data_IF_897219825874
#
_entry.id   IF_897219825874
#
_cell.length_a   1.000
_cell.length_b   1.000
_cell.length_c   1.000
_cell.angle_alpha   90.00
_cell.angle_beta   90.00
_cell.angle_gamma   90.00
#
_symmetry.space_group_name_H-M   'P 1'
#
loop_
_entity.id
_entity.type
_entity.pdbx_description
1 polymer ?
#
# COMPACT_ATOMS: atom_id res chain seq x y z
N UNK A 1 86.72 -6.05 -29.20
CA UNK A 1 86.90 -7.69 -28.48
C UNK A 1 87.86 -7.35 -27.49
N UNK A 2 88.08 -6.94 -26.72
CA UNK A 2 89.09 -7.41 -25.87
C UNK A 2 88.91 -8.99 -25.10
N UNK A 3 89.95 -9.85 -25.22
CA UNK A 3 90.02 -11.20 -24.69
C UNK A 3 90.31 -11.08 -23.21
N UNK A 4 89.08 -11.80 -22.54
CA UNK A 4 89.45 -11.87 -20.67
C UNK A 4 90.72 -12.55 -20.53
N UNK A 5 91.80 -11.85 -19.80
CA UNK A 5 92.92 -13.26 -19.67
C UNK A 5 93.56 -13.35 -18.05
N UNK A 6 92.23 -12.45 -17.16
CA UNK A 6 92.18 -13.31 -15.62
C UNK A 6 90.37 -13.17 -15.31
N UNK A 7 90.83 -14.06 -14.00
CA UNK A 7 88.92 -14.31 -13.33
C UNK A 7 88.96 -13.22 -12.90
N UNK A 8 89.81 -12.09 -12.59
CA UNK A 8 89.10 -11.08 -11.92
C UNK A 8 88.66 -9.98 -12.79
N UNK A 9 88.53 -10.45 -14.17
CA UNK A 9 88.34 -9.56 -15.52
C UNK A 9 86.90 -9.87 -15.67
N UNK A 10 87.24 -11.40 -15.87
CA UNK A 10 85.70 -11.84 -16.07
C UNK A 10 84.36 -11.54 -14.37
N UNK A 11 85.01 -11.53 -13.46
CA UNK A 11 84.15 -10.96 -12.10
C UNK A 11 83.80 -9.89 -11.84
N UNK A 12 84.25 -8.90 -12.20
CA UNK A 12 84.41 -7.67 -12.97
C UNK A 12 83.07 -6.82 -14.13
N UNK A 13 83.15 -7.65 -15.08
CA UNK A 13 82.18 -7.98 -15.93
C UNK A 13 80.87 -8.40 -15.52
N UNK A 14 81.15 -9.64 -15.01
CA UNK A 14 79.61 -10.20 -14.79
C UNK A 14 78.99 -9.32 -13.45
N UNK A 15 79.62 -8.69 -12.32
CA UNK A 15 79.08 -7.62 -10.94
C UNK A 15 78.36 -6.78 -11.97
N UNK A 16 79.28 -5.71 -13.24
CA UNK A 16 79.13 -4.84 -13.76
C UNK A 16 77.82 -4.80 -14.21
N UNK A 17 77.18 -6.69 -14.98
CA UNK A 17 76.42 -6.52 -16.07
C UNK A 17 74.47 -7.47 -14.54
N UNK A 18 75.46 -7.91 -13.89
CA UNK A 18 74.40 -7.53 -12.13
C UNK A 18 74.06 -7.07 -11.93
N UNK A 19 74.89 -5.90 -11.54
CA UNK A 19 74.56 -4.49 -11.00
C UNK A 19 73.31 -3.92 -12.22
N UNK A 20 73.64 -3.20 -13.19
CA UNK A 20 72.58 -3.32 -14.30
C UNK A 20 71.35 -3.90 -14.70
N UNK A 21 71.21 -5.09 -14.15
CA UNK A 21 70.20 -6.05 -14.20
C UNK A 21 69.38 -5.69 -13.15
N UNK A 22 70.23 -5.91 -11.71
CA UNK A 22 69.59 -5.21 -10.69
C UNK A 22 68.78 -3.94 -10.95
N UNK A 23 69.63 -2.84 -10.77
CA UNK A 23 68.87 -1.22 -11.27
C UNK A 23 68.09 -1.52 -12.04
N UNK A 24 68.16 -2.73 -12.85
CA UNK A 24 66.68 -2.51 -14.32
C UNK A 24 65.45 -3.06 -13.81
N UNK A 25 65.78 -4.38 -12.69
CA UNK A 25 64.93 -4.90 -12.31
C UNK A 25 63.70 -3.64 -11.35
N UNK A 26 64.67 -2.87 -10.26
CA UNK A 26 64.16 -2.26 -9.24
C UNK A 26 62.96 -1.33 -9.68
N UNK A 27 64.03 -0.21 -10.91
CA UNK A 27 63.54 0.40 -11.71
C UNK A 27 61.86 0.22 -12.57
N UNK A 28 61.82 -1.22 -12.68
CA UNK A 28 60.84 -2.05 -13.56
C UNK A 28 59.56 -2.12 -12.43
N UNK A 29 59.90 -2.67 -11.25
CA UNK A 29 59.32 -2.87 -10.26
C UNK A 29 58.65 -2.15 -8.97
N UNK A 30 59.41 -0.46 -9.21
CA UNK A 30 59.33 0.45 -7.91
C UNK A 30 57.97 1.30 -7.88
N UNK A 31 56.88 0.72 -8.49
CA UNK A 31 55.47 1.18 -8.14
C UNK A 31 54.65 -0.50 -7.98
N UNK A 32 55.25 -1.67 -7.49
CA UNK A 32 54.51 -2.56 -7.74
C UNK A 32 53.64 -2.34 -6.27
N UNK A 33 54.63 -2.30 -4.66
CA UNK A 33 53.74 -2.05 -3.90
C UNK A 33 52.49 -1.22 -3.70
N UNK A 34 52.85 0.28 -4.80
CA UNK A 34 51.75 0.98 -4.65
C UNK A 34 50.74 0.35 -5.74
N UNK A 35 51.13 -0.70 -6.54
CA UNK A 35 49.61 -0.85 -7.50
C UNK A 35 48.79 -2.36 -6.71
N UNK A 36 49.82 -3.12 -5.94
CA UNK A 36 49.19 -3.97 -5.10
C UNK A 36 48.71 -3.29 -3.96
N UNK A 37 48.92 -2.34 -3.01
CA UNK A 37 47.98 -2.03 -2.64
C UNK A 37 46.77 -1.19 -2.67
N UNK A 38 47.06 -0.52 -3.76
CA UNK A 38 45.61 -0.19 -4.65
C UNK A 38 44.81 -1.01 -5.54
N UNK A 39 45.25 -2.12 -5.72
CA UNK A 39 44.24 -3.26 -6.34
C UNK A 39 43.43 -4.00 -4.67
N UNK A 40 43.97 -3.88 -3.91
CA UNK A 40 43.67 -4.81 -2.12
C UNK A 40 42.50 -3.55 -2.09
N UNK A 41 42.98 -2.23 -2.14
CA UNK A 41 41.59 -0.84 -1.80
C UNK A 41 40.66 -1.20 -2.48
N UNK A 42 40.86 -1.23 -4.42
CA UNK A 42 39.46 -1.40 -4.93
C UNK A 42 38.93 -2.74 -4.75
N UNK A 43 39.90 -3.82 -4.30
CA UNK A 43 38.94 -4.89 -4.51
C UNK A 43 37.86 -4.84 -3.23
N UNK A 44 38.26 -4.33 -2.09
CA UNK A 44 37.60 -3.52 -0.82
C UNK A 44 36.65 -3.08 -1.27
N UNK A 45 36.58 -1.62 -1.95
CA UNK A 45 35.50 -1.04 -2.17
C UNK A 45 34.59 -1.00 -2.86
N UNK A 46 35.21 -1.91 -4.18
CA UNK A 46 34.30 -3.15 -4.81
C UNK A 46 33.42 -4.38 -4.53
N UNK A 47 33.59 -4.43 -3.16
CA UNK A 47 32.86 -5.28 -2.32
C UNK A 47 31.95 -4.89 -1.70
N UNK A 48 32.43 -3.64 -1.04
CA UNK A 48 31.68 -2.88 -0.21
C UNK A 48 30.03 -1.78 -1.19
N UNK A 49 30.53 -1.89 -2.19
CA UNK A 49 29.77 -1.08 -3.15
C UNK A 49 28.54 -1.67 -4.05
N UNK A 50 29.12 -3.56 -4.05
CA UNK A 50 28.19 -3.97 -4.40
C UNK A 50 27.35 -4.83 -3.20
N UNK A 51 27.96 -4.50 -2.33
CA UNK A 51 26.83 -4.84 -0.92
C UNK A 51 25.93 -3.31 -0.63
N UNK A 52 26.65 -2.65 -0.78
CA UNK A 52 25.67 -1.41 -0.88
C UNK A 52 24.29 -1.32 -2.05
N UNK A 53 24.87 -1.06 -2.91
CA UNK A 53 23.98 -1.58 -4.62
C UNK A 53 22.75 -2.35 -3.69
N UNK A 54 23.16 -4.23 -3.60
CA UNK A 54 22.39 -5.25 -3.43
C UNK A 54 21.33 -4.43 -2.39
N UNK A 55 21.57 -4.14 -1.02
CA UNK A 55 21.71 -3.18 0.15
C UNK A 55 19.97 -2.52 -0.15
N UNK A 56 20.41 -1.32 -1.28
CA UNK A 56 19.83 -0.65 -1.98
C UNK A 56 18.39 -1.03 -2.44
N UNK A 57 18.63 -1.81 -3.76
CA UNK A 57 17.71 -2.36 -4.71
C UNK A 57 16.70 -2.87 -3.63
N UNK A 58 16.95 -3.83 -3.09
CA UNK A 58 16.24 -4.24 -1.79
C UNK A 58 15.67 -3.20 -0.62
N UNK A 59 15.87 -2.19 -0.30
CA UNK A 59 14.97 -1.47 0.38
C UNK A 59 14.29 -0.73 -0.83
N UNK A 60 14.65 -0.06 -2.45
CA UNK A 60 14.13 0.07 -3.01
C UNK A 60 12.74 -0.66 -3.37
N UNK A 61 12.74 -2.24 -3.51
CA UNK A 61 11.21 -2.87 -4.23
C UNK A 61 10.78 -2.76 -3.16
N UNK A 62 11.31 -2.88 -1.95
CA UNK A 62 10.39 -2.92 -0.54
C UNK A 62 9.49 -1.48 -0.66
N UNK A 63 9.98 -0.37 -0.71
CA UNK A 63 9.55 1.16 -0.95
C UNK A 63 8.48 1.06 -2.26
N UNK A 64 8.66 0.71 -3.00
CA UNK A 64 7.66 0.65 -4.00
C UNK A 64 7.07 -0.48 -4.30
N UNK A 65 6.79 -1.42 -2.84
CA UNK A 65 5.83 -1.98 -2.94
C UNK A 65 4.99 -1.17 -1.85
N UNK A 66 5.21 -0.69 -0.42
CA UNK A 66 4.80 -0.31 0.26
C UNK A 66 3.97 1.32 -0.38
N UNK A 67 4.80 1.99 -0.84
CA UNK A 67 3.97 2.87 -1.77
C UNK A 67 2.61 2.35 -2.57
N UNK A 68 3.17 1.58 -3.50
CA UNK A 68 1.86 0.83 -4.47
C UNK A 68 0.82 0.42 -2.79
N UNK A 69 0.90 -0.20 -1.80
CA UNK A 69 0.06 -0.91 -1.04
C UNK A 69 -0.87 0.44 -0.11
N UNK A 70 0.01 1.57 -0.48
CA UNK A 70 -0.48 2.53 0.63
C UNK A 70 -1.53 3.51 -0.17
N UNK A 71 -0.87 3.68 -1.60
CA UNK A 71 -1.70 4.20 -2.78
C UNK A 71 -3.32 3.50 -2.79
N UNK A 72 -3.20 2.03 -3.01
CA UNK A 72 -4.13 1.29 -2.98
C UNK A 72 -5.47 1.48 -1.64
N UNK A 73 -4.66 1.35 -0.42
CA UNK A 73 -5.38 1.96 0.79
C UNK A 73 -6.31 3.44 0.98
N UNK A 74 -5.35 4.18 0.17
CA UNK A 74 -6.00 5.71 0.19
C UNK A 74 -6.99 5.73 -1.17
N UNK A 75 -6.58 5.10 -2.09
CA UNK A 75 -7.70 4.87 -3.10
C UNK A 75 -9.24 4.27 -2.18
N UNK A 76 -9.17 2.86 -1.70
CA UNK A 76 -9.93 2.75 -0.79
C UNK A 76 -10.93 3.59 -0.25
N UNK A 77 -10.00 4.14 0.91
CA UNK A 77 -10.29 4.85 1.52
C UNK A 77 -11.04 6.51 0.95
N UNK A 78 -11.05 6.92 0.43
CA UNK A 78 -11.08 7.90 -0.73
C UNK A 78 -12.61 7.43 -1.53
N UNK A 79 -12.81 6.58 -2.11
CA UNK A 79 -13.73 6.24 -2.56
C UNK A 79 -15.07 5.77 -1.17
N UNK A 80 -14.55 5.45 0.16
CA UNK A 80 -15.27 5.01 0.69
C UNK A 80 -16.06 6.18 1.65
N UNK A 81 -15.19 7.31 1.57
CA UNK A 81 -15.11 8.57 1.93
C UNK A 81 -16.30 9.15 1.04
N UNK A 82 -16.42 9.36 -0.28
CA UNK A 82 -17.09 9.54 -1.35
C UNK A 82 -18.63 8.78 -1.21
N UNK A 83 -18.65 7.48 -1.03
CA UNK A 83 -19.76 7.07 -0.76
C UNK A 83 -20.36 7.54 0.32
N UNK A 84 -19.91 7.66 1.56
CA UNK A 84 -20.07 8.13 2.92
C UNK A 84 -21.22 9.53 2.25
N UNK A 85 -20.47 10.41 2.11
CA UNK A 85 -20.67 11.85 1.54
C UNK A 85 -22.04 11.61 0.91
N UNK A 86 -22.34 11.21 -0.01
CA UNK A 86 -22.94 11.13 -1.38
C UNK A 86 -24.65 9.98 -0.86
N UNK A 87 -24.20 9.17 0.46
CA UNK A 87 -25.68 8.56 1.12
C UNK A 87 -25.83 9.68 1.97
N UNK A 88 -24.88 10.40 2.46
CA UNK A 88 -25.72 11.37 3.72
C UNK A 88 -26.59 12.45 3.44
N UNK A 89 -26.20 12.89 1.97
CA UNK A 89 -26.80 13.98 1.03
C UNK A 89 -27.54 13.09 0.30
N UNK A 90 -28.51 12.10 0.52
CA UNK A 90 -29.26 11.42 -0.56
C UNK A 90 -30.30 11.08 1.03
N UNK A 91 -29.75 10.90 1.91
CA UNK A 91 -30.71 10.71 3.41
C UNK A 91 -30.40 9.08 3.50
N UNK A 92 -29.63 8.53 2.92
CA UNK A 92 -29.29 7.05 3.18
C UNK A 92 -29.01 6.63 4.71
N UNK A 93 -29.58 5.72 5.56
CA UNK A 93 -28.61 5.87 6.46
C UNK A 93 -27.20 5.22 6.12
N UNK A 94 -26.11 5.19 7.21
CA UNK A 94 -24.69 5.15 6.48
C UNK A 94 -24.34 3.61 5.95
N UNK A 95 -24.77 2.74 6.80
CA UNK A 95 -24.72 1.56 6.81
C UNK A 95 -25.01 0.86 5.16
N UNK A 96 -25.72 1.55 4.90
CA UNK A 96 -26.22 1.76 2.83
C UNK A 96 -25.34 2.47 2.26
N UNK A 97 -23.85 3.32 2.90
CA UNK A 97 -23.16 3.90 1.78
C UNK A 97 -22.15 2.70 1.03
N UNK A 98 -21.93 2.01 1.87
CA UNK A 98 -20.92 0.50 1.33
C UNK A 98 -22.10 -0.40 -0.03
N UNK A 99 -22.82 0.18 0.10
CA UNK A 99 -24.35 -0.53 -1.40
C UNK A 99 -23.84 0.44 -2.44
N UNK A 100 -23.37 1.64 -2.62
CA UNK A 100 -23.30 2.55 -3.76
C UNK A 100 -22.74 2.01 -4.48
N UNK A 101 -22.89 2.03 -5.88
CA UNK A 101 -22.20 1.23 -6.98
C UNK A 101 -22.04 2.52 -7.71
N UNK A 102 -20.98 2.60 -8.01
CA UNK A 102 -20.34 3.98 -9.33
C UNK A 102 -18.93 4.85 -8.92
N UNK A 103 -18.02 4.69 -9.70
CA UNK A 103 -16.88 4.78 -9.94
C UNK A 103 -16.70 6.82 -10.00
N UNK A 104 -17.84 7.58 -10.30
CA UNK A 104 -17.98 9.33 -10.47
C UNK A 104 -18.83 9.28 -9.45
N UNK A 105 -18.93 10.72 -8.76
CA UNK A 105 -19.99 11.27 -7.78
C UNK A 105 -21.19 10.94 -8.32
N UNK A 106 -21.08 11.52 -9.86
CA UNK A 106 -22.93 11.76 -10.65
C UNK A 106 -23.11 10.38 -10.52
N UNK A 107 -22.72 8.97 -10.71
CA UNK A 107 -22.86 7.58 -11.07
C UNK A 107 -23.38 7.81 -9.26
N UNK A 108 -22.59 7.54 -7.98
CA UNK A 108 -23.26 7.06 -7.28
C UNK A 108 -24.37 8.19 -6.67
N UNK A 109 -24.37 9.59 -6.87
CA UNK A 109 -25.32 10.57 -6.44
C UNK A 109 -26.96 9.49 -7.19
N UNK A 110 -26.92 9.62 -8.50
CA UNK A 110 -27.65 8.94 -9.32
C UNK A 110 -28.29 7.39 -8.41
N UNK A 111 -27.47 6.27 -7.89
CA UNK A 111 -27.44 5.27 -7.33
C UNK A 111 -28.44 5.50 -5.50
N UNK A 112 -27.90 6.59 -5.30
CA UNK A 112 -28.02 6.97 -4.06
C UNK A 112 -29.61 7.69 -3.83
N UNK A 113 -29.99 8.35 -5.78
CA UNK A 113 -31.33 8.86 -5.09
C UNK A 113 -31.95 7.59 -5.28
N UNK A 114 -31.68 7.12 -6.20
CA UNK A 114 -32.59 5.49 -6.84
C UNK A 114 -33.01 4.74 -5.59
N UNK A 115 -31.55 4.47 -4.77
CA UNK A 115 -32.09 3.65 -3.30
C UNK A 115 -32.99 4.36 -2.09
N UNK A 116 -32.69 5.68 -2.11
CA UNK A 116 -33.15 7.03 -1.24
C UNK A 116 -35.06 6.57 -1.72
N UNK A 117 -35.69 6.66 -2.97
CA UNK A 117 -36.60 7.05 -3.31
C UNK A 117 -36.82 5.00 -2.70
N UNK A 118 -36.29 3.98 -3.02
CA UNK A 118 -37.42 2.64 -2.37
C UNK A 118 -37.15 2.89 -1.03
N UNK A 119 -36.58 3.56 -0.22
CA UNK A 119 -36.99 3.91 1.15
C UNK A 119 -38.09 4.79 1.73
N UNK A 120 -37.99 5.77 0.88
CA UNK A 120 -39.11 6.60 1.05
C UNK A 120 -40.56 6.04 1.26
N UNK A 121 -41.65 6.65 1.68
CA UNK A 121 -42.48 5.24 2.17
C UNK A 121 -43.74 5.75 1.22
N UNK A 122 -44.12 4.71 -0.05
CA UNK A 122 -45.15 5.16 -1.04
C UNK A 122 -46.54 5.60 -0.69
N UNK A 123 -46.73 6.41 -0.01
CA UNK A 123 -47.86 6.68 0.37
C UNK A 123 -48.25 6.97 1.61
N UNK A 124 -48.64 7.79 2.25
CA UNK A 124 -49.43 7.52 3.79
C UNK A 124 -50.03 6.37 4.15
N UNK A 125 -49.29 5.22 4.65
CA UNK A 125 -49.81 4.11 5.31
C UNK A 125 -51.28 4.55 5.77
N UNK A 126 -52.53 3.82 4.74
CA UNK A 126 -54.51 4.25 4.86
C UNK A 126 -54.00 3.78 6.67
N UNK A 127 -54.91 4.17 7.50
CA UNK A 127 -55.28 3.94 8.96
C UNK A 127 -55.63 2.68 9.10
N UNK A 128 -55.19 1.81 9.46
CA UNK A 128 -54.98 0.07 9.88
C UNK A 128 -56.87 0.34 10.17
N UNK A 129 -57.64 -0.98 8.82
CA UNK A 129 -59.07 -1.03 9.60
C UNK A 129 -59.35 -1.11 10.84
N UNK A 130 -59.93 -0.43 11.74
CA UNK A 130 -60.89 -0.81 12.94
C UNK A 130 -61.38 -2.54 12.82
N UNK A 131 -60.57 -2.84 13.91
CA UNK A 131 -60.96 -3.73 14.89
C UNK A 131 -62.43 -3.85 15.75
N UNK A 132 -62.96 -2.82 15.85
CA UNK A 132 -63.97 -2.37 16.90
C UNK A 132 -64.93 -2.81 16.14
N UNK A 133 -66.01 -3.23 17.01
CA UNK A 133 -67.09 -3.72 16.20
C UNK A 133 -68.05 -2.23 16.35
N UNK A 134 -68.25 -1.33 15.37
CA UNK A 134 -68.87 -0.75 15.14
C UNK A 134 -70.31 -0.53 16.16
N UNK A 135 -70.42 0.50 17.10
CA UNK A 135 -71.59 -0.22 18.27
C UNK A 135 -72.63 1.33 17.67
N UNK A 136 -72.07 2.16 17.20
CA UNK A 136 -73.00 3.31 17.04
C UNK A 136 -72.53 4.41 17.60
N UNK A 137 -72.72 5.76 17.06
CA UNK A 137 -72.02 7.06 17.72
C UNK A 137 -73.26 6.89 18.97
N UNK A 138 -72.80 7.78 20.21
CA UNK A 138 -73.85 8.52 21.47
C UNK A 138 -74.02 7.13 22.41
N UNK A 139 -74.72 8.01 22.41
CA UNK A 139 -75.46 6.57 24.35
C UNK A 139 -75.57 5.44 23.73
N UNK A 140 -76.51 5.31 23.17
CA UNK A 140 -76.54 4.07 22.25
C UNK A 140 -75.91 2.74 21.97
N UNK A 141 -74.53 3.19 21.46
CA UNK A 141 -73.05 2.58 21.63
C UNK A 141 -72.86 2.14 23.13
N UNK A 142 -72.19 2.73 23.61
CA UNK A 142 -72.22 3.18 24.92
C UNK A 142 -73.27 1.98 25.78
N UNK A 143 -74.48 1.88 25.34
CA UNK A 143 -75.49 1.29 26.56
C UNK A 143 -75.44 -0.30 25.73
N UNK A 144 -74.87 -0.67 24.10
CA UNK A 144 -74.86 -1.55 23.48
C UNK A 144 -73.52 -2.16 23.87
N UNK A 145 -72.73 -1.80 24.34
CA UNK A 145 -71.23 -1.85 24.59
C UNK A 145 -71.35 -2.42 25.87
N UNK A 146 -71.82 -2.02 27.29
CA UNK A 146 -72.51 -2.26 28.17
C UNK A 146 -73.24 -3.70 28.34
N UNK A 147 -73.86 -3.86 27.47
CA UNK A 147 -74.97 -4.74 27.20
C UNK A 147 -74.13 -6.53 26.71
N UNK A 148 -73.22 -6.22 25.69
CA UNK A 148 -72.46 -6.84 25.50
C UNK A 148 -71.63 -7.57 26.35
N UNK A 149 -70.97 -6.84 27.25
CA UNK A 149 -70.02 -7.46 27.94
C UNK A 149 -71.00 -7.86 29.35
N UNK A 150 -71.91 -7.19 29.39
CA UNK A 150 -72.66 -8.21 30.41
C UNK A 150 -73.05 -9.45 29.90
N UNK A 151 -73.48 -9.59 29.02
CA UNK A 151 -73.85 -10.97 28.33
C UNK A 151 -72.76 -11.83 28.22
N UNK A 152 -71.55 -11.58 28.23
CA UNK A 152 -70.14 -12.01 28.30
C UNK A 152 -69.69 -12.92 29.38
N UNK A 153 -70.02 -12.01 30.58
CA UNK A 153 -69.37 -12.41 32.22
C UNK A 153 -70.51 -13.14 32.77
N UNK A 154 -71.40 -14.00 31.75
CA UNK A 154 -72.75 -14.50 32.50
C UNK A 154 -72.60 -15.97 32.54
N UNK A 155 -71.90 -16.58 31.54
CA UNK A 155 -71.45 -17.80 31.45
C UNK A 155 -70.13 -18.81 32.13
#
# INVERSE_FOLDING_TARGET
>A
FKPITSQEDLDKIINARLARQKETIEAKYEDYDQVKTRNAELETENSNLQETVAKSGEAAKTHEQTVSDLQAQIAKHETSQLRTQVALQAGLPYDLAGRLQGDDEESLKADAERLSGFMKPKAPAAPLKSQEPNLGDGKDGAYKALAQNLSTEGE
#
